data_IF_627809932842
#
_entry.id   IF_627809932842
#
_cell.length_a   1.000
_cell.length_b   1.000
_cell.length_c   1.000
_cell.angle_alpha   90.00
_cell.angle_beta   90.00
_cell.angle_gamma   90.00
#
_symmetry.space_group_name_H-M   'P 1'
#
loop_
_entity.id
_entity.type
_entity.pdbx_description
1 polymer ?
#
# COMPACT_ATOMS: atom_id res chain seq x y z
N UNK A 1 8.27 12.68 -9.43
CA UNK A 1 7.37 11.90 -9.37
C UNK A 1 5.67 12.51 -9.66
N UNK A 2 5.90 13.92 -10.34
CA UNK A 2 4.48 15.14 -9.97
C UNK A 2 3.63 14.62 -10.66
N UNK A 3 3.08 13.35 -12.27
CA UNK A 3 2.21 13.38 -12.76
C UNK A 3 1.98 11.97 -12.97
N UNK A 4 2.12 10.95 -11.89
CA UNK A 4 1.34 9.72 -11.45
C UNK A 4 0.35 9.84 -10.65
N UNK A 5 -1.21 8.98 -10.98
CA UNK A 5 -2.08 8.91 -10.76
C UNK A 5 -2.48 7.57 -10.36
N UNK A 6 -3.20 7.23 -9.70
CA UNK A 6 -3.47 5.97 -9.26
C UNK A 6 -2.38 4.99 -8.69
N UNK A 7 -1.00 5.39 -8.14
CA UNK A 7 -0.12 4.53 -7.48
C UNK A 7 -0.69 3.79 -6.31
N UNK A 8 -0.39 2.47 -6.04
CA UNK A 8 -0.44 2.04 -4.69
C UNK A 8 0.85 2.18 -3.63
N UNK A 9 0.49 2.95 -2.73
CA UNK A 9 1.99 2.50 -1.45
C UNK A 9 1.39 1.79 -0.28
N UNK A 10 2.34 0.80 -0.31
CA UNK A 10 3.03 -0.17 0.70
C UNK A 10 3.43 0.38 1.84
N UNK A 11 3.06 1.10 2.95
CA UNK A 11 3.82 1.85 4.25
C UNK A 11 3.85 0.47 5.43
N UNK A 12 5.13 -0.36 5.48
CA UNK A 12 4.93 -1.48 6.26
C UNK A 12 6.07 -0.45 7.79
N UNK A 13 5.80 -0.33 8.67
CA UNK A 13 5.98 -0.14 9.55
C UNK A 13 6.36 1.46 9.87
N UNK A 14 6.61 2.14 10.33
CA UNK A 14 6.81 3.55 11.55
C UNK A 14 7.67 4.56 10.53
N UNK A 15 8.84 3.98 10.38
CA UNK A 15 9.74 4.90 8.85
C UNK A 15 8.92 5.04 7.63
N UNK A 16 8.29 4.11 7.29
CA UNK A 16 8.06 3.89 5.54
C UNK A 16 6.30 4.72 6.17
N UNK A 17 5.96 4.99 7.05
CA UNK A 17 4.38 5.68 7.29
C UNK A 17 5.05 7.07 7.33
N UNK A 18 6.20 7.62 7.88
CA UNK A 18 6.41 8.71 8.10
C UNK A 18 7.08 9.57 6.74
N UNK A 19 7.63 8.74 6.17
CA UNK A 19 8.01 9.48 4.51
C UNK A 19 6.62 9.09 3.81
N UNK A 20 6.17 8.52 4.04
CA UNK A 20 4.71 8.21 3.15
C UNK A 20 3.93 9.71 3.25
N UNK A 21 3.84 10.48 4.44
CA UNK A 21 3.18 11.48 4.96
C UNK A 21 3.22 12.63 3.22
N UNK A 22 4.10 12.72 2.66
CA UNK A 22 4.22 13.52 1.64
C UNK A 22 3.36 13.14 0.60
N UNK A 23 2.33 11.96 0.70
CA UNK A 23 1.74 11.17 -0.97
C UNK A 23 0.10 11.63 -0.89
N UNK A 24 -0.29 12.50 -2.08
CA UNK A 24 -1.60 12.76 -1.60
C UNK A 24 -2.09 11.24 -2.17
N UNK A 25 -3.29 11.42 -0.90
CA UNK A 25 -4.25 10.32 -0.50
C UNK A 25 -5.42 10.40 -1.52
N UNK A 26 -5.71 11.88 -2.48
CA UNK A 26 -6.73 12.10 -3.34
C UNK A 26 -6.78 11.08 -4.19
N UNK A 27 -5.30 11.17 -4.56
CA UNK A 27 -4.69 10.86 -6.00
C UNK A 27 -4.13 9.34 -6.26
N UNK A 28 -4.06 9.04 -4.71
CA UNK A 28 -2.84 7.53 -4.80
C UNK A 28 -4.13 6.59 -3.11
N UNK A 29 -3.52 5.49 -3.40
CA UNK A 29 -4.08 4.53 -2.04
C UNK A 29 -2.36 4.25 -1.65
N UNK A 30 -2.77 4.65 -0.47
CA UNK A 30 -2.17 4.21 0.66
C UNK A 30 -2.64 3.34 2.08
N UNK A 31 -1.58 1.98 1.49
CA UNK A 31 -1.81 1.11 2.77
C UNK A 31 -0.95 1.15 4.17
N UNK A 32 -1.43 1.26 5.18
CA UNK A 32 -0.12 1.08 5.99
C UNK A 32 -0.50 -0.12 7.04
N UNK A 33 0.60 -0.59 7.76
CA UNK A 33 0.76 -2.41 8.32
C UNK A 33 1.65 -1.99 9.18
N UNK A 34 1.35 -2.97 10.32
CA UNK A 34 2.92 -2.81 10.93
C UNK A 34 4.10 -3.95 10.23
N UNK A 35 5.86 -3.41 10.71
CA UNK A 35 6.67 -3.90 9.51
C UNK A 35 6.33 -5.45 9.70
N UNK A 36 6.39 -6.41 8.36
CA UNK A 36 6.49 -7.89 8.39
C UNK A 36 7.35 -8.18 9.28
N UNK A 37 8.72 -7.64 10.45
CA UNK A 37 9.54 -8.13 10.93
C UNK A 37 9.30 -9.27 12.03
N UNK A 38 9.92 -10.13 12.65
CA UNK A 38 9.82 -10.93 14.02
C UNK A 38 8.91 -10.94 14.68
N UNK A 39 9.59 -9.52 14.96
CA UNK A 39 8.73 -8.26 16.04
C UNK A 39 7.47 -7.88 16.26
N UNK A 40 7.02 -7.77 15.14
CA UNK A 40 5.32 -6.77 14.67
C UNK A 40 4.59 -7.96 13.72
N UNK A 41 5.73 -8.96 13.08
CA UNK A 41 4.42 -9.95 12.27
C UNK A 41 3.15 -10.15 12.75
N UNK A 42 2.91 -10.30 13.85
CA UNK A 42 1.57 -10.81 14.48
C UNK A 42 0.39 -9.31 13.76
N UNK A 43 0.80 -8.14 14.30
CA UNK A 43 -0.06 -7.09 13.34
C UNK A 43 0.18 -6.68 11.48
N UNK A 44 0.69 -7.73 11.15
CA UNK A 44 1.04 -7.37 9.77
C UNK A 44 -0.25 -8.30 9.18
N UNK A 45 -0.06 -9.55 9.64
CA UNK A 45 -0.80 -10.57 9.07
C UNK A 45 -2.67 -10.02 9.17
N UNK A 46 -3.39 -10.36 8.35
CA UNK A 46 -4.91 -10.33 8.23
C UNK A 46 -4.68 -9.00 7.63
N UNK A 47 -4.27 -8.04 7.25
CA UNK A 47 -4.00 -6.47 6.55
C UNK A 47 -4.49 -6.30 5.34
N UNK A 48 -4.56 -7.69 4.57
CA UNK A 48 -5.03 -7.85 2.88
C UNK A 48 -4.39 -6.68 2.34
N UNK A 49 -3.52 -6.58 2.57
CA UNK A 49 -2.62 -5.41 1.09
C UNK A 49 -2.89 -5.75 0.01
N UNK A 50 -2.84 -6.74 -0.30
CA UNK A 50 -2.43 -7.84 -1.80
C UNK A 50 -3.71 -7.40 -2.51
N UNK A 51 -4.88 -7.96 -1.72
CA UNK A 51 -6.01 -7.83 -2.38
C UNK A 51 -6.51 -6.42 -2.72
N UNK A 52 -6.47 -5.65 -1.95
CA UNK A 52 -6.41 -4.37 -1.32
C UNK A 52 -5.96 -3.24 -2.59
N UNK A 53 -4.79 -3.79 -2.65
CA UNK A 53 -4.49 -3.37 -3.79
C UNK A 53 -4.52 -3.51 -5.17
N UNK A 54 -4.91 -4.72 -5.42
CA UNK A 54 -5.64 -5.38 -7.13
C UNK A 54 -7.11 -4.92 -7.14
N UNK A 55 -7.98 -4.72 -6.07
CA UNK A 55 -8.92 -4.32 -5.89
C UNK A 55 -8.92 -2.40 -6.32
N UNK A 56 -7.82 -1.76 -6.02
CA UNK A 56 -7.64 -0.51 -6.40
C UNK A 56 -7.51 -0.47 -7.79
N UNK A 57 -6.38 -0.79 -7.85
CA UNK A 57 -5.80 -1.03 -9.43
C UNK A 57 -6.99 -1.82 -10.47
N UNK A 58 -8.37 -1.95 -10.19
CA UNK A 58 -8.98 -2.76 -10.94
C UNK A 58 -10.12 -1.77 -10.92
N UNK A 59 -10.57 -0.95 -10.01
CA UNK A 59 -11.47 0.36 -9.78
C UNK A 59 -11.26 1.19 -10.52
N UNK A 60 -9.69 1.30 -10.71
CA UNK A 60 -9.15 2.95 -11.58
C UNK A 60 -8.58 2.30 -13.10
N UNK A 61 -9.20 0.90 -13.81
CA UNK A 61 -8.76 0.30 -14.96
C UNK A 61 -7.11 0.33 -15.03
N UNK A 62 -6.62 -0.56 -14.26
CA UNK A 62 -5.34 -0.24 -14.44
C UNK A 62 -5.77 -2.47 -13.89
N UNK A 63 -4.72 -3.05 -15.00
CA UNK A 63 -4.27 -3.94 -14.62
C UNK A 63 -3.78 -4.97 -13.10
N UNK A 64 -4.39 -5.67 -12.61
CA UNK A 64 -4.11 -6.30 -11.18
C UNK A 64 -2.72 -6.71 -11.25
N UNK A 65 -1.79 -6.70 -9.97
CA UNK A 65 -0.40 -7.30 -10.01
C UNK A 65 -0.67 -9.08 -9.84
N UNK A 66 -0.28 -9.99 -10.43
CA UNK A 66 0.45 -11.17 -9.54
C UNK A 66 1.48 -11.51 -9.23
N UNK A 67 0.90 -11.90 -8.16
CA UNK A 67 1.65 -11.62 -6.45
C UNK A 67 2.00 -13.61 -6.80
N UNK A 68 2.15 -14.28 -7.42
CA UNK A 68 2.31 -15.43 -7.31
C UNK A 68 3.61 -16.00 -7.86
#
# INVERSE_FOLDING_TARGET
NGNRLHIVYLLWGKYAQTKGEVIDKKKNLVLVSAHPSPYSAANFFGNHHFSKCNEYLIKNNISPIDWH
#
